data_IF_351965992154
#
_entry.id   IF_351965992154
#
_cell.length_a   1.000
_cell.length_b   1.000
_cell.length_c   1.000
_cell.angle_alpha   90.00
_cell.angle_beta   90.00
_cell.angle_gamma   90.00
#
_symmetry.space_group_name_H-M   'P 1'
#
loop_
_entity.id
_entity.type
_entity.pdbx_description
1 polymer ?
#
# COMPACT_ATOMS: atom_id res chain seq x y z
N UNK A 1 -8.88 51.80 -26.95
CA UNK A 1 -7.25 51.93 -27.23
C UNK A 1 -6.90 50.93 -26.49
N UNK A 2 -5.85 50.43 -26.83
CA UNK A 2 -5.91 49.39 -27.54
C UNK A 2 -5.14 48.13 -27.78
N UNK A 3 -5.54 46.90 -28.03
CA UNK A 3 -4.88 45.83 -28.79
C UNK A 3 -3.13 46.06 -28.70
N UNK A 4 -2.59 44.41 -28.16
CA UNK A 4 -1.44 44.30 -28.85
C UNK A 4 -1.45 42.91 -28.29
N UNK A 5 -1.92 41.75 -29.10
CA UNK A 5 -1.54 40.81 -29.50
C UNK A 5 -0.23 40.32 -29.13
N UNK A 6 0.17 39.08 -28.81
CA UNK A 6 1.05 37.81 -29.08
C UNK A 6 0.42 36.33 -28.79
N UNK A 7 -0.20 35.98 -29.64
CA UNK A 7 -0.08 34.32 -29.62
C UNK A 7 0.85 33.81 -29.37
N UNK A 8 1.46 32.40 -28.65
CA UNK A 8 1.95 31.54 -28.53
C UNK A 8 1.19 30.16 -27.92
N UNK A 9 0.93 29.18 -28.49
CA UNK A 9 0.75 27.72 -28.84
C UNK A 9 0.30 27.08 -27.54
N UNK A 10 -1.26 26.70 -27.72
CA UNK A 10 -1.91 25.49 -27.90
C UNK A 10 -0.49 24.63 -27.47
N UNK A 11 -0.74 24.51 -26.43
CA UNK A 11 -0.31 22.97 -25.57
C UNK A 11 -1.79 22.34 -24.99
N UNK A 12 -2.85 22.01 -25.54
CA UNK A 12 -3.81 21.12 -24.97
C UNK A 12 -2.83 20.09 -25.57
N UNK A 13 -2.18 19.14 -24.64
CA UNK A 13 -2.28 17.57 -25.01
C UNK A 13 -2.83 17.56 -25.07
N UNK A 14 -3.16 16.93 -26.70
CA UNK A 14 -4.05 16.18 -27.37
C UNK A 14 -3.54 14.82 -26.64
N UNK A 15 -4.03 14.12 -25.90
CA UNK A 15 -4.51 13.06 -25.88
C UNK A 15 -4.75 12.63 -27.10
N UNK A 16 -4.03 12.44 -28.01
CA UNK A 16 -4.27 11.52 -29.20
C UNK A 16 -4.84 10.17 -28.21
N UNK A 17 -5.71 10.06 -28.16
CA UNK A 17 -6.52 8.92 -28.42
C UNK A 17 -6.21 8.00 -29.51
N UNK A 18 -4.78 7.58 -29.20
CA UNK A 18 -4.68 6.75 -30.53
C UNK A 18 -5.84 5.53 -30.65
N UNK A 19 -6.89 6.12 -31.57
CA UNK A 19 -7.78 5.27 -31.90
C UNK A 19 -7.18 4.03 -32.41
N UNK A 20 -7.33 2.85 -32.23
CA UNK A 20 -6.39 2.14 -32.65
C UNK A 20 -6.33 2.18 -34.99
N UNK A 21 -5.63 2.82 -35.33
CA UNK A 21 -4.96 2.65 -36.33
C UNK A 21 -4.79 1.14 -37.11
N UNK A 22 -6.03 0.94 -37.75
CA UNK A 22 -5.84 -0.09 -38.50
C UNK A 22 -6.59 -1.42 -37.15
N UNK A 23 -7.57 -1.92 -37.68
CA UNK A 23 -7.87 -3.54 -36.46
C UNK A 23 -6.43 -4.43 -36.36
N UNK A 24 -5.58 -4.67 -35.77
CA UNK A 24 -4.72 -5.50 -35.60
C UNK A 24 -5.12 -6.77 -35.09
N UNK A 25 -6.20 -7.68 -35.94
CA UNK A 25 -6.67 -9.00 -35.71
C UNK A 25 -5.93 -10.18 -36.23
N UNK A 26 -5.75 -10.75 -35.07
CA UNK A 26 -4.68 -11.92 -34.88
C UNK A 26 -5.70 -13.47 -34.29
N UNK A 27 -5.26 -14.59 -35.14
CA UNK A 27 -5.28 -15.98 -34.38
C UNK A 27 -4.29 -16.65 -33.70
N UNK A 28 -4.27 -17.55 -32.68
CA UNK A 28 -3.32 -18.55 -32.77
C UNK A 28 -4.06 -19.74 -32.81
N UNK A 29 -3.50 -20.25 -33.64
CA UNK A 29 -3.56 -21.76 -34.09
C UNK A 29 -2.38 -22.74 -33.16
N UNK A 30 -3.08 -24.06 -33.06
CA UNK A 30 -2.21 -25.03 -32.49
C UNK A 30 -2.38 -26.06 -33.55
N UNK A 31 -1.10 -25.90 -33.94
CA UNK A 31 -0.21 -27.39 -35.04
C UNK A 31 0.04 -28.56 -34.54
N UNK A 32 -0.80 -29.38 -34.46
CA UNK A 32 -0.04 -31.22 -34.08
C UNK A 32 1.79 -31.29 -34.29
N UNK A 33 2.19 -31.86 -33.24
CA UNK A 33 3.15 -32.17 -33.40
C UNK A 33 4.17 -33.07 -34.42
N UNK A 34 5.02 -32.20 -35.06
CA UNK A 34 5.49 -32.91 -36.43
C UNK A 34 7.03 -32.16 -36.09
N UNK A 35 7.88 -32.93 -37.39
CA UNK A 35 9.13 -32.02 -37.89
C UNK A 35 9.13 -30.85 -38.71
N UNK A 36 7.69 -30.41 -39.15
CA UNK A 36 7.74 -29.40 -40.15
C UNK A 36 6.43 -28.45 -39.21
N UNK A 37 5.81 -28.44 -38.01
CA UNK A 37 4.80 -27.81 -37.57
C UNK A 37 4.48 -26.50 -37.85
N UNK A 38 6.06 -25.35 -37.91
CA UNK A 38 6.21 -24.15 -38.11
C UNK A 38 5.97 -23.68 -40.01
N UNK A 39 6.51 -24.72 -40.62
CA UNK A 39 6.07 -24.84 -42.23
C UNK A 39 5.11 -25.35 -42.42
N UNK A 40 4.28 -25.72 -41.55
CA UNK A 40 2.60 -26.65 -41.56
C UNK A 40 1.67 -24.89 -41.36
N UNK A 41 2.33 -24.15 -40.20
CA UNK A 41 2.00 -22.66 -40.14
C UNK A 41 1.90 -21.73 -41.44
N UNK A 42 3.18 -22.22 -41.32
CA UNK A 42 3.56 -20.53 -42.90
C UNK A 42 2.64 -21.16 -44.14
N UNK A 43 2.65 -22.52 -44.41
CA UNK A 43 1.61 -22.55 -45.30
C UNK A 43 0.26 -22.60 -45.67
N UNK A 44 -0.31 -22.53 -43.87
CA UNK A 44 -1.64 -22.46 -43.64
C UNK A 44 -2.07 -20.92 -43.83
N UNK A 45 -0.65 -19.83 -43.33
CA UNK A 45 -0.99 -18.56 -42.98
C UNK A 45 -0.94 -17.96 -44.95
N UNK A 46 -0.12 -18.70 -45.29
CA UNK A 46 0.10 -18.34 -47.16
C UNK A 46 -1.63 -18.95 -47.82
N UNK A 47 -1.53 -20.16 -47.45
CA UNK A 47 -3.56 -20.41 -48.22
C UNK A 47 -4.46 -19.89 -47.48
N UNK A 48 -4.55 -18.88 -46.14
CA UNK A 48 -5.66 -18.52 -46.09
C UNK A 48 -5.62 -16.69 -46.71
N UNK A 49 -4.22 -16.48 -46.81
CA UNK A 49 -4.35 -14.78 -47.48
C UNK A 49 -3.81 -14.15 -45.73
N UNK A 50 -3.16 -14.97 -44.81
CA UNK A 50 -2.64 -14.82 -43.53
C UNK A 50 -1.43 -14.57 -43.09
N UNK A 51 -0.91 -13.32 -42.75
CA UNK A 51 0.67 -13.43 -42.35
C UNK A 51 0.80 -13.85 -41.18
N UNK A 52 1.95 -14.33 -41.43
CA UNK A 52 2.71 -15.27 -40.07
C UNK A 52 3.14 -14.58 -39.87
N UNK A 53 3.13 -14.09 -38.09
CA UNK A 53 3.62 -13.69 -37.00
C UNK A 53 4.71 -14.20 -36.18
N UNK A 54 4.82 -15.54 -36.01
CA UNK A 54 5.67 -16.00 -35.31
C UNK A 54 5.03 -16.99 -34.62
N UNK A 55 6.02 -18.08 -33.96
CA UNK A 55 5.98 -19.03 -32.75
C UNK A 55 5.38 -18.27 -31.16
N UNK A 56 4.43 -19.00 -30.21
CA UNK A 56 4.18 -17.83 -29.56
C UNK A 56 4.91 -19.12 -28.17
N UNK A 57 5.76 -18.27 -27.50
CA UNK A 57 6.95 -18.31 -27.14
C UNK A 57 6.20 -18.57 -25.55
N UNK A 58 6.39 -19.85 -24.55
CA UNK A 58 7.15 -20.65 -24.90
C UNK A 58 6.48 -22.24 -25.24
N UNK A 59 5.50 -22.14 -26.00
CA UNK A 59 4.47 -22.98 -26.66
C UNK A 59 4.89 -23.53 -27.92
N UNK A 60 5.26 -24.45 -28.24
CA UNK A 60 6.23 -25.16 -29.33
C UNK A 60 5.17 -25.51 -30.62
N UNK A 61 3.85 -25.20 -30.13
CA UNK A 61 2.76 -26.37 -30.53
C UNK A 61 2.11 -24.62 -31.35
N UNK A 62 2.03 -24.01 -30.96
CA UNK A 62 1.41 -22.66 -31.03
C UNK A 62 1.96 -21.52 -31.55
N UNK A 63 1.47 -21.09 -32.97
CA UNK A 63 1.75 -19.90 -33.73
C UNK A 63 0.48 -18.62 -34.17
N UNK A 64 1.28 -17.92 -34.03
CA UNK A 64 0.43 -16.49 -34.09
C UNK A 64 0.32 -16.10 -35.81
N UNK A 65 -0.66 -15.60 -36.38
CA UNK A 65 -1.62 -15.76 -37.50
C UNK A 65 -2.22 -14.07 -37.29
N UNK A 66 -1.91 -12.86 -38.56
CA UNK A 66 -2.72 -12.05 -38.21
C UNK A 66 -3.65 -11.35 -40.09
N UNK A 67 -3.83 -10.83 -39.64
CA UNK A 67 -5.27 -10.77 -40.58
C UNK A 67 -4.27 -9.76 -41.36
N UNK A 68 -4.10 -9.81 -42.93
CA UNK A 68 -3.51 -8.90 -43.86
C UNK A 68 -4.80 -8.06 -44.72
N UNK A 69 -4.25 -6.64 -45.27
CA UNK A 69 -4.72 -5.94 -45.89
C UNK A 69 -4.97 -6.69 -47.14
N UNK A 70 -4.20 -7.09 -48.18
CA UNK A 70 -4.53 -8.02 -49.17
C UNK A 70 -5.63 -8.94 -49.12
N UNK A 71 -6.23 -9.47 -47.98
CA UNK A 71 -6.89 -10.92 -47.82
C UNK A 71 -7.84 -9.78 -47.78
N UNK A 72 -8.39 -9.20 -47.05
CA UNK A 72 -9.51 -8.27 -47.09
C UNK A 72 -10.14 -7.59 -48.57
N UNK A 73 -9.19 -6.82 -49.16
CA UNK A 73 -9.46 -6.51 -50.13
C UNK A 73 -10.11 -7.87 -50.99
N UNK A 74 -9.10 -9.00 -51.36
CA UNK A 74 -9.68 -9.57 -52.22
C UNK A 74 -10.76 -9.92 -52.26
N UNK A 75 -11.47 -10.16 -50.77
CA UNK A 75 -12.79 -11.29 -50.34
C UNK A 75 -13.90 -10.38 -50.54
N UNK A 76 -13.36 -9.17 -50.39
CA UNK A 76 -14.78 -7.63 -50.18
C UNK A 76 -15.51 -7.89 -51.99
N UNK A 77 -14.47 -8.16 -52.51
CA UNK A 77 -14.96 -8.26 -54.27
C UNK A 77 -15.50 -9.72 -55.19
N UNK A 78 -15.27 -10.40 -54.25
CA UNK A 78 -16.19 -11.70 -54.44
C UNK A 78 -17.66 -12.19 -53.76
N UNK A 79 -18.17 -11.46 -52.93
CA UNK A 79 -19.40 -11.70 -52.05
C UNK A 79 -20.51 -10.46 -52.12
N UNK A 80 -19.80 -8.76 -52.40
CA UNK A 80 -20.76 -7.92 -52.42
C UNK A 80 -20.97 -7.06 -51.05
N UNK A 81 -19.90 -7.45 -50.36
CA UNK A 81 -20.07 -6.85 -48.67
C UNK A 81 -18.94 -5.87 -48.69
N UNK A 82 -19.61 -4.65 -48.30
CA UNK A 82 -18.65 -3.46 -47.93
C UNK A 82 -18.05 -3.22 -46.35
N UNK A 83 -16.83 -3.18 -46.96
CA UNK A 83 -16.04 -2.17 -45.38
C UNK A 83 -15.49 -3.19 -44.69
N UNK A 84 -14.13 -2.61 -44.47
CA UNK A 84 -12.97 -3.04 -43.75
C UNK A 84 -13.29 -3.81 -42.34
N UNK A 85 -15.05 -3.22 -41.78
CA UNK A 85 -15.23 -4.02 -40.19
C UNK A 85 -15.89 -5.27 -40.53
N UNK A 86 -16.50 -5.60 -41.11
CA UNK A 86 -17.57 -6.34 -41.16
C UNK A 86 -17.39 -8.07 -39.92
N UNK A 87 -17.62 -8.20 -39.28
CA UNK A 87 -17.71 -9.24 -38.04
C UNK A 87 -17.59 -10.78 -39.07
N UNK A 88 -18.32 -10.50 -40.44
CA UNK A 88 -18.87 -11.47 -41.50
C UNK A 88 -17.53 -12.23 -41.87
N UNK A 89 -16.59 -11.85 -42.00
CA UNK A 89 -15.25 -11.73 -42.65
C UNK A 89 -14.17 -12.40 -41.63
N UNK A 90 -14.00 -12.07 -39.87
CA UNK A 90 -13.09 -12.70 -39.22
C UNK A 90 -13.92 -13.63 -38.73
N UNK A 91 -15.06 -14.28 -38.63
CA UNK A 91 -16.05 -15.40 -38.39
C UNK A 91 -15.77 -16.38 -39.48
N UNK A 92 -15.64 -15.50 -40.78
CA UNK A 92 -15.11 -16.76 -41.56
C UNK A 92 -13.51 -17.18 -41.79
N UNK A 93 -12.90 -16.27 -41.73
CA UNK A 93 -11.41 -16.90 -41.75
C UNK A 93 -11.64 -17.62 -40.40
N UNK A 94 -12.15 -17.30 -39.04
CA UNK A 94 -12.23 -18.40 -37.99
C UNK A 94 -12.45 -19.54 -38.13
N UNK A 95 -13.21 -19.71 -38.79
CA UNK A 95 -14.15 -20.74 -39.25
C UNK A 95 -13.33 -21.76 -40.19
N UNK A 96 -12.50 -21.22 -41.28
CA UNK A 96 -11.43 -21.36 -41.81
C UNK A 96 -10.01 -22.48 -41.41
N UNK A 97 -9.88 -21.44 -40.54
CA UNK A 97 -9.03 -21.77 -39.80
C UNK A 97 -9.36 -23.15 -38.52
N UNK A 98 -10.27 -23.13 -37.79
CA UNK A 98 -10.62 -24.15 -37.18
C UNK A 98 -11.23 -25.57 -38.12
N UNK A 99 -11.56 -25.11 -39.12
CA UNK A 99 -11.56 -26.43 -39.98
C UNK A 99 -10.59 -27.13 -40.61
N UNK A 100 -9.88 -26.78 -40.59
CA UNK A 100 -8.84 -26.82 -41.51
C UNK A 100 -7.63 -28.30 -40.93
N UNK A 101 -7.24 -28.90 -41.76
CA UNK A 101 -7.08 -30.17 -41.13
C UNK A 101 -5.17 -30.24 -40.68
N UNK A 102 -4.55 -29.47 -40.45
CA UNK A 102 -3.25 -29.03 -39.92
C UNK A 102 -3.37 -28.22 -39.00
N UNK A 103 -4.78 -27.82 -38.34
CA UNK A 103 -4.77 -27.08 -36.76
C UNK A 103 -5.77 -27.95 -36.08
N UNK A 104 -4.98 -28.19 -34.78
CA UNK A 104 -5.95 -28.79 -33.85
C UNK A 104 -7.10 -27.92 -33.20
N UNK A 105 -6.49 -26.61 -32.81
CA UNK A 105 -6.93 -25.87 -32.79
C UNK A 105 -7.03 -24.12 -32.71
N UNK A 106 -7.96 -23.41 -33.34
CA UNK A 106 -7.33 -22.12 -33.31
C UNK A 106 -8.46 -21.25 -32.58
N UNK A 107 -8.35 -19.85 -32.28
CA UNK A 107 -8.62 -18.90 -30.98
C UNK A 107 -8.46 -17.59 -31.62
N UNK A 108 -9.47 -16.67 -32.41
CA UNK A 108 -8.81 -15.14 -32.55
C UNK A 108 -8.75 -14.64 -30.87
N UNK A 109 -7.73 -13.71 -31.33
CA UNK A 109 -7.20 -12.79 -30.08
C UNK A 109 -8.03 -12.07 -30.03
N UNK A 110 -9.26 -12.02 -28.86
CA UNK A 110 -9.90 -10.51 -28.36
C UNK A 110 -9.45 -10.10 -27.23
N UNK A 111 -9.04 -8.79 -27.64
CA UNK A 111 -8.69 -7.30 -26.69
C UNK A 111 -9.50 -7.93 -25.02
N UNK A 112 -9.12 -8.61 -24.24
CA UNK A 112 -9.70 -8.40 -23.26
C UNK A 112 -9.88 -7.33 -21.89
N UNK A 113 -10.58 -6.25 -21.77
CA UNK A 113 -10.81 -5.39 -20.56
C UNK A 113 -10.18 -6.37 -19.42
N UNK A 114 -9.06 -5.81 -18.57
CA UNK A 114 -8.77 -6.08 -17.50
C UNK A 114 -8.77 -4.38 -16.73
N UNK A 115 -9.57 -4.78 -15.52
CA UNK A 115 -8.84 -3.95 -14.16
C UNK A 115 -8.15 -4.41 -13.71
N UNK A 116 -7.21 -3.27 -13.52
CA UNK A 116 -6.12 -3.31 -12.10
C UNK A 116 -7.40 -3.96 -10.44
N UNK A 117 -6.97 -4.77 -10.10
CA UNK A 117 -7.51 -5.18 -8.81
C UNK A 117 -7.55 -4.08 -7.65
N UNK A 118 -7.61 -2.92 -6.88
CA UNK A 118 -7.22 -2.32 -6.29
C UNK A 118 -7.91 -2.86 -4.79
N UNK A 119 -7.41 -2.53 -3.87
CA UNK A 119 -7.97 -3.58 -2.41
C UNK A 119 -9.35 -3.30 -2.67
N UNK A 120 -9.92 -4.22 -2.28
CA UNK A 120 -11.71 -4.42 -1.75
C UNK A 120 -12.05 -4.30 -0.55
N UNK A 121 -11.07 -4.24 0.20
CA UNK A 121 -11.77 -3.40 1.81
C UNK A 121 -12.20 -2.26 1.65
N UNK A 122 -13.42 -2.18 2.18
CA UNK A 122 -14.38 -1.49 2.14
C UNK A 122 -14.28 0.04 2.84
N UNK A 123 -12.85 0.64 3.58
CA UNK A 123 -13.02 0.97 4.03
C UNK A 123 -11.57 1.70 3.52
N UNK A 124 -10.94 0.85 2.59
CA UNK A 124 -9.87 1.41 1.94
C UNK A 124 -10.06 2.89 0.72
N UNK A 125 -11.36 3.36 0.44
CA UNK A 125 -11.50 4.23 -0.54
C UNK A 125 -11.69 5.13 0.47
N UNK A 126 -11.94 5.27 1.92
CA UNK A 126 -11.19 6.46 2.52
C UNK A 126 -10.15 6.61 3.46
N UNK A 127 -8.92 5.86 3.47
CA UNK A 127 -7.94 5.66 3.67
C UNK A 127 -7.47 6.79 2.85
N UNK A 128 -7.24 8.32 2.64
CA UNK A 128 -7.20 9.04 1.77
C UNK A 128 -5.42 9.85 2.07
N UNK A 129 -4.95 9.04 3.28
CA UNK A 129 -3.52 9.24 3.65
C UNK A 129 -2.49 8.17 2.88
N UNK A 130 -3.36 7.14 2.44
CA UNK A 130 -1.95 6.01 1.51
C UNK A 130 -2.91 6.52 0.01
N UNK A 131 -3.78 6.60 -0.26
CA UNK A 131 -4.57 7.22 -1.73
C UNK A 131 -5.71 8.17 -1.60
N UNK A 132 -4.94 9.54 -1.90
CA UNK A 132 -6.06 10.05 -1.71
C UNK A 132 -6.67 10.79 -3.07
N UNK A 133 -7.93 10.62 -3.11
CA UNK A 133 -8.60 10.58 -4.38
C UNK A 133 -9.28 12.24 -4.74
N UNK A 134 -9.27 12.76 -3.55
CA UNK A 134 -9.82 14.30 -3.76
C UNK A 134 -8.68 15.24 -4.09
N UNK A 135 -7.78 15.06 -2.92
CA UNK A 135 -6.50 16.20 -3.36
C UNK A 135 -5.05 15.06 -3.91
N UNK A 136 -4.60 15.28 -5.06
CA UNK A 136 -4.13 14.39 -6.03
C UNK A 136 -2.48 14.63 -5.34
N UNK A 137 -1.87 14.00 -4.75
CA UNK A 137 -0.39 14.20 -3.88
C UNK A 137 -0.19 14.87 -2.72
N UNK A 138 -1.74 14.72 -2.05
CA UNK A 138 -2.03 15.10 -0.51
C UNK A 138 -1.93 13.41 -0.15
N UNK A 139 -1.06 12.58 -0.08
CA UNK A 139 -0.91 11.16 0.02
C UNK A 139 0.45 10.92 0.65
N UNK A 140 0.86 9.65 1.27
CA UNK A 140 1.88 9.13 1.38
C UNK A 140 2.89 8.65 -0.09
N UNK A 141 2.25 8.50 -1.37
CA UNK A 141 2.17 8.40 -2.29
C UNK A 141 2.73 6.58 -2.22
N UNK A 142 2.50 5.62 -0.93
CA UNK A 142 2.73 4.21 -0.99
C UNK A 142 2.16 3.31 -2.35
N UNK A 143 1.20 4.04 -2.79
CA UNK A 143 0.99 3.09 -4.40
C UNK A 143 1.55 2.87 -4.97
N UNK A 144 3.09 3.69 -5.39
CA UNK A 144 3.63 3.14 -6.61
C UNK A 144 4.96 2.42 -5.45
N UNK A 145 5.18 2.22 -4.75
CA UNK A 145 5.46 1.11 -4.12
C UNK A 145 4.89 -0.21 -3.74
N UNK A 146 3.87 -0.14 -3.53
CA UNK A 146 3.20 -1.70 -3.65
C UNK A 146 3.19 -1.93 -5.48
N UNK A 147 2.68 -1.44 -5.99
CA UNK A 147 2.43 -1.99 -7.69
C UNK A 147 4.24 -2.47 -8.05
N UNK A 148 5.70 -1.87 -6.91
CA UNK A 148 6.57 -2.55 -7.18
C UNK A 148 6.36 -4.20 -6.52
N UNK A 149 5.52 -4.39 -6.09
CA UNK A 149 5.30 -5.61 -5.20
C UNK A 149 5.78 -5.65 -3.79
N UNK A 150 6.17 -4.37 -2.76
CA UNK A 150 6.82 -3.86 -1.73
C UNK A 150 5.53 -3.92 -0.35
N UNK A 151 4.93 -5.35 -0.64
CA UNK A 151 4.22 -4.92 1.20
C UNK A 151 4.82 -5.00 2.42
N UNK A 152 6.08 -4.49 2.84
CA UNK A 152 6.96 -4.95 3.49
C UNK A 152 6.83 -6.63 4.41
N UNK A 153 6.58 -7.73 3.28
CA UNK A 153 6.86 -8.98 4.02
C UNK A 153 7.90 -9.05 4.22
N UNK A 154 8.35 -10.26 5.30
CA UNK A 154 9.31 -10.31 5.96
C UNK A 154 9.84 -9.53 6.78
N UNK A 155 9.35 -8.31 7.31
CA UNK A 155 9.60 -7.52 8.43
C UNK A 155 8.48 -7.74 9.61
N UNK A 156 8.90 -7.08 10.45
CA UNK A 156 8.26 -7.37 11.90
C UNK A 156 7.97 -6.23 12.48
N UNK A 157 6.84 -5.15 12.62
CA UNK A 157 7.09 -3.59 13.62
C UNK A 157 6.69 -4.09 14.57
N UNK A 158 6.98 -3.81 15.95
CA UNK A 158 6.27 -3.85 17.20
C UNK A 158 6.00 -2.41 17.71
N UNK A 159 4.37 -2.97 17.72
CA UNK A 159 4.07 -1.35 18.60
C UNK A 159 4.23 -1.56 19.79
N UNK A 160 4.79 -0.52 20.90
CA UNK A 160 5.33 -0.84 22.10
C UNK A 160 4.05 0.12 22.63
N UNK A 161 2.86 -0.33 23.66
CA UNK A 161 1.55 0.61 23.55
C UNK A 161 0.88 0.00 24.90
N UNK A 162 0.04 0.50 24.93
CA UNK A 162 -1.38 -0.15 25.91
C UNK A 162 -2.01 -1.08 25.16
N UNK A 163 -1.47 -1.75 24.60
CA UNK A 163 -1.86 -3.41 23.49
C UNK A 163 -2.13 -3.18 22.84
N UNK A 164 -2.02 -4.81 21.91
CA UNK A 164 -2.84 -4.71 20.32
C UNK A 164 -3.77 -6.00 20.30
N UNK A 165 -5.06 -5.63 19.85
CA UNK A 165 -6.00 -6.73 19.67
C UNK A 165 -5.68 -7.90 18.75
N UNK A 166 -4.85 -8.80 18.70
CA UNK A 166 -4.03 -9.55 17.73
C UNK A 166 -5.25 -10.68 17.11
N UNK A 167 -6.42 -10.64 18.21
CA UNK A 167 -7.47 -11.57 17.14
C UNK A 167 -8.45 -11.06 15.95
N UNK A 168 -8.18 -9.49 16.35
CA UNK A 168 -8.68 -9.03 15.12
C UNK A 168 -8.74 -9.50 13.98
N UNK A 169 -9.81 -8.96 13.20
CA UNK A 169 -9.89 -10.09 11.84
C UNK A 169 -9.10 -9.64 10.73
N UNK A 170 -8.88 -8.25 10.74
CA UNK A 170 -7.77 -7.62 10.09
C UNK A 170 -6.55 -7.39 10.23
N UNK A 171 -6.02 -7.85 11.87
CA UNK A 171 -4.68 -8.38 11.93
C UNK A 171 -4.34 -9.45 12.04
N UNK A 172 -5.14 -10.37 12.94
CA UNK A 172 -4.76 -11.53 13.08
C UNK A 172 -4.17 -12.62 11.93
N UNK A 173 -3.53 -12.39 10.45
CA UNK A 173 -3.64 -13.43 9.68
C UNK A 173 -1.60 -12.59 9.71
N UNK A 174 -1.42 -11.39 10.16
CA UNK A 174 -0.15 -10.44 10.06
C UNK A 174 0.50 -10.33 11.50
N UNK A 175 -0.11 -10.82 12.74
CA UNK A 175 0.00 -10.77 14.07
C UNK A 175 1.87 -11.72 14.18
N UNK A 176 1.99 -11.15 14.75
CA UNK A 176 3.42 -12.09 15.37
C UNK A 176 3.74 -11.99 16.60
N UNK A 177 3.54 -13.60 17.37
CA UNK A 177 3.70 -13.77 18.89
C UNK A 177 4.75 -13.99 19.12
N UNK A 178 5.68 -13.86 18.94
CA UNK A 178 7.39 -14.49 19.74
C UNK A 178 7.68 -13.08 19.33
N UNK A 179 7.51 -11.68 18.47
CA UNK A 179 7.99 -10.24 18.77
C UNK A 179 6.96 -10.05 19.80
N UNK A 180 5.98 -10.35 20.80
CA UNK A 180 4.79 -9.83 21.51
C UNK A 180 5.31 -10.00 22.70
N UNK A 181 4.85 -9.40 23.99
CA UNK A 181 4.81 -9.52 24.95
C UNK A 181 3.37 -8.31 25.60
N UNK A 182 3.09 -9.03 27.13
CA UNK A 182 2.64 -8.04 28.20
C UNK A 182 3.65 -7.74 29.21
N UNK A 183 3.89 -6.95 29.14
CA UNK A 183 4.65 -6.63 30.66
C UNK A 183 3.76 -5.94 32.05
N UNK A 184 2.61 -5.49 31.35
CA UNK A 184 1.67 -5.17 32.66
C UNK A 184 1.22 -6.27 33.47
N UNK A 185 0.70 -7.31 32.48
CA UNK A 185 0.26 -8.71 33.58
C UNK A 185 1.58 -9.67 33.48
N UNK A 186 2.30 -9.31 32.27
CA UNK A 186 3.99 -10.37 32.65
C UNK A 186 3.56 -11.50 32.13
N UNK A 187 2.79 -11.94 30.96
CA UNK A 187 2.67 -12.71 29.83
C UNK A 187 2.60 -12.76 28.76
N UNK A 188 2.54 -13.43 27.41
CA UNK A 188 2.19 -13.83 25.92
C UNK A 188 1.40 -12.86 25.44
N UNK A 189 0.15 -12.59 25.73
CA UNK A 189 -0.97 -12.04 25.29
C UNK A 189 -1.26 -10.72 25.39
N UNK A 190 -0.64 -9.75 24.58
CA UNK A 190 -0.58 -8.03 24.62
C UNK A 190 -2.14 -7.72 24.09
N UNK A 191 -2.87 -8.38 24.55
CA UNK A 191 -4.54 -8.06 23.86
C UNK A 191 -4.83 -6.78 25.40
N UNK A 192 -5.27 -5.84 24.22
CA UNK A 192 -5.75 -4.43 25.38
C UNK A 192 -6.36 -4.78 26.38
N UNK A 193 -6.44 -4.51 27.68
CA UNK A 193 -7.59 -5.01 28.62
C UNK A 193 -9.02 -4.23 28.48
N UNK A 194 -9.64 -4.62 28.54
CA UNK A 194 -11.00 -4.46 28.13
C UNK A 194 -11.25 -3.65 29.16
N UNK A 195 -11.19 -3.99 30.40
CA UNK A 195 -11.84 -3.33 31.98
C UNK A 195 -11.12 -2.23 32.28
N UNK A 196 -9.96 -1.52 31.84
CA UNK A 196 -9.26 -0.75 32.42
C UNK A 196 -10.64 0.50 32.25
N UNK A 197 -9.68 1.60 33.03
CA UNK A 197 -10.85 2.88 33.04
C UNK A 197 -10.39 3.92 32.23
N UNK A 198 -9.44 3.61 31.17
CA UNK A 198 -9.19 4.50 30.18
C UNK A 198 -9.19 3.25 28.97
N UNK A 199 -9.85 4.00 27.62
CA UNK A 199 -9.47 2.93 26.23
C UNK A 199 -8.41 2.87 25.80
N UNK A 200 -7.92 1.42 26.21
CA UNK A 200 -6.71 1.16 25.78
C UNK A 200 -7.04 0.41 24.16
N UNK A 201 -7.10 0.73 23.18
CA UNK A 201 -7.73 1.20 22.10
C UNK A 201 -6.22 1.62 20.96
N UNK A 202 -5.76 2.44 21.48
CA UNK A 202 -4.39 3.06 21.05
C UNK A 202 -3.34 2.13 20.07
N UNK A 203 -3.07 1.36 20.60
CA UNK A 203 -1.83 0.18 20.20
C UNK A 203 -2.79 -0.74 18.89
N UNK A 204 -3.81 -0.90 18.84
CA UNK A 204 -4.96 -1.49 17.82
C UNK A 204 -4.59 -0.80 16.52
N UNK A 205 -5.05 0.47 17.12
CA UNK A 205 -5.30 1.49 15.66
C UNK A 205 -4.06 1.65 15.29
N UNK A 206 -2.42 2.16 16.18
CA UNK A 206 -1.42 1.94 14.97
C UNK A 206 -1.07 0.63 14.78
N UNK A 207 -1.15 -0.65 15.08
CA UNK A 207 -1.30 -1.43 14.76
C UNK A 207 -1.85 -1.82 13.37
N UNK A 208 -3.33 -1.15 13.23
CA UNK A 208 -3.69 -1.48 11.84
C UNK A 208 -3.10 -0.26 10.93
N UNK A 209 -2.53 1.28 10.79
CA UNK A 209 -2.17 1.75 10.07
C UNK A 209 -0.86 0.80 9.61
N UNK A 210 -0.29 0.29 10.66
CA UNK A 210 1.15 -0.60 9.81
C UNK A 210 0.65 -1.67 8.85
N UNK A 211 -0.26 -2.55 9.42
CA UNK A 211 -0.46 -4.10 8.80
C UNK A 211 -1.72 -4.30 8.92
N UNK A 212 -2.37 -3.85 8.58
CA UNK A 212 -3.47 -4.55 8.47
C UNK A 212 -3.78 -4.89 7.55
N UNK A 213 -4.68 -6.04 7.16
CA UNK A 213 -4.44 -7.05 5.93
C UNK A 213 -5.17 -6.85 4.60
N UNK A 214 -4.59 -7.06 3.23
CA UNK A 214 -4.97 -6.85 2.67
C UNK A 214 -6.38 -7.58 2.37
N UNK A 215 -7.66 -7.80 3.01
CA UNK A 215 -8.40 -9.25 3.41
C UNK A 215 -9.96 -8.93 3.21
N UNK A 216 -10.21 -8.14 2.59
CA UNK A 216 -12.03 -7.44 2.42
C UNK A 216 -12.55 -6.94 3.91
N UNK A 217 -11.44 -6.67 4.50
CA UNK A 217 -12.43 -6.53 5.92
C UNK A 217 -11.52 -5.02 6.54
N UNK A 218 -12.51 -4.23 6.65
CA UNK A 218 -12.03 -2.62 7.00
C UNK A 218 -11.25 -1.74 6.17
N UNK A 219 -10.05 -2.04 6.34
CA UNK A 219 -9.03 -1.21 5.53
C UNK A 219 -7.83 -1.78 5.34
N UNK A 220 -6.56 -1.24 4.60
CA UNK A 220 -5.23 -2.02 4.71
C UNK A 220 -4.09 -0.95 5.70
N UNK A 221 -2.90 -1.79 5.99
CA UNK A 221 -2.01 -1.32 6.37
C UNK A 221 -0.99 -0.77 5.32
N UNK A 222 -0.32 0.29 5.61
CA UNK A 222 0.83 0.76 4.62
C UNK A 222 1.53 -0.42 4.44
N UNK A 223 2.05 -1.49 4.95
CA UNK A 223 2.53 -2.51 5.23
C UNK A 223 1.61 -3.39 4.89
N UNK A 224 0.87 -4.11 4.42
CA UNK A 224 -0.15 -5.29 4.57
C UNK A 224 0.51 -6.33 4.78
N UNK A 225 1.69 -5.93 4.10
CA UNK A 225 2.19 -7.74 4.03
C UNK A 225 3.36 -8.27 5.07
N UNK A 226 3.73 -7.49 6.24
CA UNK A 226 4.12 -7.40 7.21
C UNK A 226 3.90 -8.29 8.22
N UNK A 227 4.38 -8.41 9.43
CA UNK A 227 4.12 -9.07 10.61
C UNK A 227 4.03 -7.96 11.69
N UNK A 228 3.49 -7.95 12.48
CA UNK A 228 2.47 -6.89 13.79
C UNK A 228 2.91 -7.40 14.97
N UNK A 229 3.88 -7.06 15.90
CA UNK A 229 3.37 -7.65 17.25
C UNK A 229 3.67 -6.74 17.90
N UNK A 230 2.64 -6.90 19.36
CA UNK A 230 2.48 -6.47 20.42
C UNK A 230 3.12 -6.37 21.78
N UNK A 231 3.42 -4.89 22.24
CA UNK A 231 4.48 -5.00 23.45
C UNK A 231 3.96 -4.01 24.50
N UNK A 232 2.88 -4.53 25.27
CA UNK A 232 1.72 -4.12 25.85
C UNK A 232 2.12 -3.55 27.55
N UNK A 233 2.47 -2.13 27.74
CA UNK A 233 3.70 -1.87 28.67
C UNK A 233 3.21 -0.71 29.31
N UNK A 234 1.61 0.40 28.48
CA UNK A 234 1.47 1.47 29.52
C UNK A 234 0.04 0.98 29.90
N UNK A 235 -0.56 0.33 29.85
CA UNK A 235 -2.11 0.09 31.00
C UNK A 235 -1.33 -0.24 32.56
N UNK A 236 -0.59 0.39 32.67
CA UNK A 236 -0.27 0.59 34.15
C UNK A 236 1.02 1.56 34.38
N UNK A 237 1.93 0.97 35.62
CA UNK A 237 3.35 2.43 36.13
C UNK A 237 4.08 2.03 35.35
N UNK A 238 4.87 2.47 34.45
CA UNK A 238 5.76 2.59 33.57
C UNK A 238 7.04 3.31 34.33
N UNK A 239 8.28 1.97 34.02
CA UNK A 239 8.95 2.55 34.75
C UNK A 239 10.61 2.50 33.48
N UNK A 240 11.69 2.90 33.95
CA UNK A 240 13.03 3.25 33.08
C UNK A 240 13.53 1.47 32.70
N UNK A 241 13.37 0.83 33.52
CA UNK A 241 13.54 -0.89 33.43
C UNK A 241 12.05 -1.46 32.35
N UNK A 242 11.01 -0.36 32.72
CA UNK A 242 10.10 -1.41 31.68
C UNK A 242 9.99 -1.05 30.50
N UNK A 243 10.84 0.38 30.16
CA UNK A 243 10.83 0.70 29.03
C UNK A 243 12.10 0.40 28.11
N UNK A 244 13.24 0.21 28.87
CA UNK A 244 14.17 -0.82 28.48
C UNK A 244 14.02 -2.14 28.19
N UNK A 245 13.79 -3.00 28.92
CA UNK A 245 12.77 -4.38 28.35
C UNK A 245 12.05 -4.19 27.16
N UNK A 246 11.29 -2.97 27.37
CA UNK A 246 10.48 -3.24 25.86
C UNK A 246 10.88 -2.71 24.53
N UNK A 247 12.14 -2.00 24.39
CA UNK A 247 13.09 -1.45 23.51
C UNK A 247 13.74 -2.83 23.09
N UNK A 248 14.55 -3.45 23.79
CA UNK A 248 15.46 -4.60 23.37
C UNK A 248 14.95 -6.15 23.18
N UNK A 249 13.46 -6.10 23.60
CA UNK A 249 12.21 -7.21 23.71
C UNK A 249 12.49 -7.89 22.32
N UNK A 250 13.09 -8.56 21.95
CA UNK A 250 13.08 -9.48 20.75
C UNK A 250 13.75 -8.76 19.65
N UNK A 251 14.59 -7.85 20.01
CA UNK A 251 15.41 -7.27 18.91
C UNK A 251 16.12 -7.94 17.48
N UNK A 252 16.01 -9.55 17.70
CA UNK A 252 16.05 -10.30 16.10
C UNK A 252 15.18 -10.19 15.15
N UNK A 253 13.67 -10.00 16.10
CA UNK A 253 12.66 -10.68 15.94
C UNK A 253 11.92 -9.49 15.17
N UNK A 254 11.92 -8.27 16.20
CA UNK A 254 11.33 -7.19 16.04
C UNK A 254 12.30 -6.31 15.15
N UNK A 255 11.61 -5.55 14.11
CA UNK A 255 12.87 -5.22 13.39
C UNK A 255 12.87 -3.34 13.28
N UNK A 256 11.48 -2.68 13.56
CA UNK A 256 10.72 -1.92 13.58
C UNK A 256 10.12 -1.44 14.97
N UNK A 257 10.65 -0.69 16.07
CA UNK A 257 9.44 -0.48 17.08
C UNK A 257 8.92 1.05 16.71
N UNK A 258 7.32 1.28 17.24
CA UNK A 258 6.69 2.20 16.95
C UNK A 258 6.20 2.43 18.51
N UNK A 259 6.06 3.97 18.53
CA UNK A 259 6.17 4.61 19.61
C UNK A 259 5.22 5.95 19.82
N UNK A 260 4.07 5.85 20.23
CA UNK A 260 3.35 7.02 19.95
C UNK A 260 3.48 7.40 21.75
N UNK A 261 4.34 7.53 22.50
CA UNK A 261 3.67 8.50 23.76
C UNK A 261 5.48 9.00 24.10
N UNK A 262 5.15 9.28 25.06
CA UNK A 262 6.65 10.28 25.53
C UNK A 262 6.21 11.07 27.21
N UNK A 263 7.00 12.06 27.70
CA UNK A 263 6.47 12.85 28.49
C UNK A 263 4.99 13.17 28.88
N UNK A 264 4.80 14.12 29.65
CA UNK A 264 3.61 15.11 29.33
C UNK A 264 3.73 16.32 28.52
N UNK A 265 2.92 16.08 27.84
CA UNK A 265 2.64 17.42 26.76
C UNK A 265 2.26 18.34 26.76
N UNK A 266 2.78 19.52 28.27
CA UNK A 266 2.22 20.20 28.73
C UNK A 266 2.83 21.73 28.81
N UNK A 267 3.58 21.83 27.64
CA UNK A 267 4.44 22.40 27.81
C UNK A 267 5.98 23.41 29.00
N UNK A 268 5.46 22.48 29.90
CA UNK A 268 6.33 22.47 31.15
C UNK A 268 7.43 21.32 31.51
N UNK A 269 7.44 20.07 30.79
CA UNK A 269 8.25 18.88 31.29
C UNK A 269 9.24 18.85 30.36
N UNK A 270 10.31 18.31 31.40
CA UNK A 270 11.43 18.06 30.61
C UNK A 270 11.85 16.77 30.61
N UNK A 271 11.80 15.88 30.31
CA UNK A 271 12.07 14.36 31.06
C UNK A 271 12.53 13.61 29.61
N UNK A 272 13.15 12.24 29.77
CA UNK A 272 13.53 11.51 28.52
C UNK A 272 13.92 10.05 28.93
N UNK A 273 14.53 9.09 28.10
CA UNK A 273 14.68 7.73 28.73
C UNK A 273 15.50 7.92 30.12
N UNK A 274 15.11 7.05 31.01
CA UNK A 274 16.22 6.77 32.53
C UNK A 274 17.88 6.06 31.31
N UNK A 275 18.57 5.71 32.61
CA UNK A 275 19.75 5.15 32.12
C UNK A 275 19.31 3.99 31.53
N UNK A 276 18.52 2.99 31.83
CA UNK A 276 18.18 1.70 31.53
C UNK A 276 17.52 1.43 30.45
N UNK A 277 16.57 2.79 30.01
CA UNK A 277 16.33 2.53 29.08
C UNK A 277 16.97 3.20 27.48
N UNK A 278 17.82 4.09 27.84
CA UNK A 278 18.74 4.89 27.21
C UNK A 278 19.67 3.34 26.51
N UNK A 279 20.68 2.75 27.52
CA UNK A 279 21.47 1.87 27.37
C UNK A 279 20.84 0.84 26.54
N UNK A 280 19.55 0.17 26.53
CA UNK A 280 18.52 -0.46 25.82
C UNK A 280 17.87 -0.22 24.52
N UNK A 281 17.82 0.91 24.17
CA UNK A 281 17.98 1.37 22.76
C UNK A 281 19.05 2.03 22.25
N UNK A 282 20.35 2.28 22.91
CA UNK A 282 21.88 2.11 22.46
C UNK A 282 22.26 0.58 21.75
N UNK A 283 21.80 -0.33 22.91
CA UNK A 283 22.36 -1.82 22.70
C UNK A 283 21.17 -2.44 21.28
N UNK A 284 20.04 -1.97 21.53
CA UNK A 284 18.95 -2.33 19.94
C UNK A 284 19.84 -1.81 18.53
N UNK A 285 20.29 -0.52 18.61
CA UNK A 285 20.98 0.08 17.70
C UNK A 285 21.79 -0.65 17.22
N UNK A 286 22.75 -0.98 18.09
CA UNK A 286 24.23 -1.43 17.74
C UNK A 286 23.92 -3.10 17.48
N UNK A 287 23.51 -3.57 18.08
CA UNK A 287 23.32 -5.25 18.20
C UNK A 287 21.83 -6.03 17.61
N UNK A 288 21.09 -5.07 17.74
CA UNK A 288 19.78 -5.44 17.01
C UNK A 288 19.59 -5.96 15.49
N UNK A 289 18.70 -6.46 15.55
CA UNK A 289 18.58 -6.82 13.57
C UNK A 289 20.07 -7.49 13.27
N UNK A 290 20.33 -8.40 13.89
CA UNK A 290 21.67 -9.43 13.85
C UNK A 290 22.97 -7.92 13.52
N UNK A 291 23.09 -7.06 13.89
CA UNK A 291 23.80 -6.36 14.02
C UNK A 291 23.38 -4.67 13.01
N UNK A 292 22.72 -4.74 12.28
CA UNK A 292 21.98 -4.03 11.42
C UNK A 292 21.75 -2.70 12.25
N UNK A 293 21.01 -2.64 13.28
CA UNK A 293 20.12 -2.09 14.61
C UNK A 293 18.98 -1.83 14.18
N UNK A 294 18.15 -2.04 15.39
CA UNK A 294 16.70 -1.27 15.28
C UNK A 294 16.24 -0.19 15.12
N UNK A 295 15.00 -0.05 14.25
CA UNK A 295 14.76 1.03 14.18
C UNK A 295 13.28 1.50 14.98
N UNK A 296 13.91 2.44 15.63
CA UNK A 296 12.82 3.28 16.69
C UNK A 296 12.31 4.51 15.96
N UNK A 297 10.89 4.94 15.81
CA UNK A 297 10.05 5.65 15.30
C UNK A 297 9.44 6.31 16.72
N UNK A 298 9.42 7.29 16.73
CA UNK A 298 8.64 7.89 17.52
C UNK A 298 7.57 9.11 17.33
N UNK A 299 7.14 9.34 17.64
CA UNK A 299 5.95 10.10 17.57
C UNK A 299 6.59 11.95 18.29
N UNK A 300 6.05 12.81 17.86
CA UNK A 300 6.88 13.85 18.05
C UNK A 300 6.14 14.96 19.15
N UNK A 301 5.13 14.41 20.18
CA UNK A 301 3.87 15.26 20.41
C UNK A 301 3.16 15.89 20.35
N UNK A 302 2.43 15.84 20.90
CA UNK A 302 0.53 16.76 20.98
C UNK A 302 0.35 17.98 22.30
N UNK A 303 1.73 18.78 21.70
CA UNK A 303 1.71 19.66 22.98
C UNK A 303 1.66 20.95 22.20
N UNK A 304 1.48 21.06 21.21
CA UNK A 304 1.55 22.07 20.27
C UNK A 304 0.45 23.74 20.64
N UNK A 305 -0.75 22.85 21.38
CA UNK A 305 -1.29 23.58 21.77
C UNK A 305 -1.08 24.38 23.17
N UNK A 306 -0.14 23.72 23.98
CA UNK A 306 -0.19 24.03 25.12
C UNK A 306 1.80 25.08 25.04
N UNK A 307 1.85 25.58 23.40
CA UNK A 307 3.21 26.00 23.37
C UNK A 307 4.50 24.90 23.28
N UNK A 308 4.54 23.75 23.70
CA UNK A 308 5.51 22.66 23.34
C UNK A 308 6.42 22.44 22.34
N UNK A 309 7.68 21.83 22.60
CA UNK A 309 8.27 21.83 21.84
C UNK A 309 9.28 20.26 21.87
N UNK A 310 8.82 19.19 21.31
CA UNK A 310 9.50 18.24 21.08
C UNK A 310 11.44 18.31 21.76
N UNK A 311 11.83 18.95 21.47
CA UNK A 311 13.25 19.12 21.99
C UNK A 311 13.27 18.27 23.62
N UNK A 312 12.61 19.21 24.29
CA UNK A 312 12.12 18.93 25.87
C UNK A 312 11.91 17.42 26.20
N UNK A 313 11.01 16.41 25.19
CA UNK A 313 11.27 15.80 25.23
C UNK A 313 12.13 14.51 24.48
N UNK A 314 13.21 14.20 25.35
CA UNK A 314 14.34 13.46 25.15
C UNK A 314 14.37 12.04 24.72
N UNK A 315 13.31 11.27 24.14
CA UNK A 315 12.74 10.51 23.18
C UNK A 315 12.68 10.78 21.95
N UNK A 316 11.57 12.03 21.60
CA UNK A 316 11.55 12.70 20.33
C UNK A 316 13.10 13.31 20.12
N UNK A 317 13.98 13.55 21.09
CA UNK A 317 15.30 14.61 20.61
C UNK A 317 16.16 13.77 20.38
N UNK A 318 16.34 11.90 20.27
CA UNK A 318 17.04 10.94 20.61
C UNK A 318 17.38 10.91 19.24
N UNK A 319 19.18 10.79 19.17
CA UNK A 319 19.85 10.40 17.83
C UNK A 319 19.60 9.38 17.75
N UNK A 320 18.74 8.29 18.71
CA UNK A 320 18.49 6.70 18.23
C UNK A 320 17.31 6.65 17.57
N UNK A 321 16.08 7.72 17.96
CA UNK A 321 15.13 7.70 17.32
C UNK A 321 14.60 8.31 15.51
N UNK A 322 13.87 7.77 15.06
CA UNK A 322 13.39 9.29 14.16
C UNK A 322 12.08 9.49 14.55
N UNK A 323 11.53 10.79 14.61
CA UNK A 323 11.18 11.50 14.85
C UNK A 323 9.97 12.01 13.94
N UNK A 324 8.65 11.60 13.65
CA UNK A 324 7.55 11.78 13.04
C UNK A 324 6.26 12.83 13.37
N UNK A 325 6.66 13.82 12.95
CA UNK A 325 5.67 14.76 13.56
C UNK A 325 4.40 14.69 12.43
N UNK A 326 2.92 15.49 12.26
CA UNK A 326 1.84 15.63 11.63
C UNK A 326 1.92 16.29 10.57
N UNK A 327 0.87 16.48 9.65
CA UNK A 327 0.41 17.05 8.75
C UNK A 327 -1.10 16.47 8.67
N UNK A 328 -2.20 17.44 8.27
CA UNK A 328 -3.50 16.95 7.84
C UNK A 328 -3.58 16.96 6.80
N UNK A 329 -4.40 16.14 5.94
CA UNK A 329 -5.40 16.56 4.53
C UNK A 329 -5.27 17.62 3.66
N UNK A 330 -4.50 18.88 4.21
CA UNK A 330 -4.56 19.75 3.60
C UNK A 330 -2.90 20.63 3.69
N UNK A 331 -2.17 19.47 3.64
CA UNK A 331 -0.84 19.44 4.31
C UNK A 331 -0.45 20.72 4.78
N UNK A 332 -1.45 21.60 6.03
CA UNK A 332 -1.07 21.98 7.04
C UNK A 332 -0.63 21.33 8.00
N UNK A 333 0.16 22.47 8.75
CA UNK A 333 0.44 21.78 10.30
C UNK A 333 -0.97 21.77 11.23
N UNK A 334 -1.03 20.44 11.92
CA UNK A 334 -2.10 20.42 12.78
C UNK A 334 -2.08 21.38 14.63
N UNK A 335 -3.45 21.93 14.89
CA UNK A 335 -2.80 22.43 15.98
C UNK A 335 -2.36 21.66 17.35
N UNK A 336 -2.11 20.33 17.36
CA UNK A 336 -1.60 19.55 18.51
C UNK A 336 -0.33 18.96 18.33
N UNK A 337 0.30 19.30 16.80
CA UNK A 337 1.35 19.21 16.50
C UNK A 337 2.44 20.00 17.03
N UNK A 338 4.03 19.43 17.41
CA UNK A 338 5.07 20.46 18.04
C UNK A 338 6.07 20.48 17.23
N UNK A 339 6.98 21.67 17.49
CA UNK A 339 7.89 22.21 16.37
C UNK A 339 9.15 21.52 16.96
N UNK A 340 9.93 20.97 16.52
CA UNK A 340 11.63 21.02 16.89
C UNK A 340 12.58 20.43 15.73
N UNK A 341 13.94 21.03 15.90
CA UNK A 341 15.26 20.88 15.59
C UNK A 341 15.14 19.19 15.21
N UNK A 342 14.42 18.44 16.40
CA UNK A 342 14.75 16.64 16.06
C UNK A 342 13.89 16.18 15.42
N UNK A 343 12.79 16.58 15.01
CA UNK A 343 12.03 16.22 13.89
C UNK A 343 12.65 15.80 12.42
N UNK A 344 12.55 14.61 11.76
CA UNK A 344 12.80 14.06 10.72
C UNK A 344 12.37 14.45 9.70
N UNK A 345 10.88 14.11 9.71
CA UNK A 345 10.37 14.14 8.70
C UNK A 345 8.88 14.34 9.59
N UNK A 346 7.56 14.25 8.53
CA UNK A 346 6.01 14.41 8.59
C UNK A 346 5.34 13.52 8.19
N UNK A 347 4.11 13.18 8.76
CA UNK A 347 3.22 12.16 7.58
C UNK A 347 1.78 12.46 7.93
N UNK A 348 0.82 12.08 7.20
CA UNK A 348 -0.50 12.21 7.82
C UNK A 348 -1.12 12.21 8.50
N UNK A 349 -1.62 12.79 9.14
CA UNK A 349 -2.73 12.56 10.75
C UNK A 349 -4.22 13.54 10.71
N UNK A 350 -4.37 13.69 11.53
CA UNK A 350 -5.80 14.31 11.79
C UNK A 350 -5.80 16.02 11.49
N UNK A 351 -6.63 16.45 10.64
CA UNK A 351 -6.71 17.90 10.81
C UNK A 351 -6.96 18.78 11.95
N UNK A 352 -7.35 19.76 11.63
CA UNK A 352 -7.60 21.85 12.48
C UNK A 352 -9.42 21.45 12.98
N UNK A 353 -10.17 20.87 12.66
CA UNK A 353 -11.57 21.18 12.51
C UNK A 353 -13.02 20.18 12.91
N UNK A 354 -13.86 19.62 13.35
CA UNK A 354 -14.60 19.30 13.44
C UNK A 354 -15.21 18.95 12.18
N UNK A 355 -14.76 18.06 11.44
CA UNK A 355 -15.46 17.61 9.94
C UNK A 355 -14.03 16.62 8.72
N UNK A 356 -13.14 16.98 9.64
CA UNK A 356 -11.65 16.95 9.06
C UNK A 356 -11.77 15.15 8.79
N UNK A 357 -10.45 15.09 7.39
CA UNK A 357 -10.74 13.35 6.91
C UNK A 357 -10.23 12.99 7.97
N UNK A 358 -10.42 12.41 8.90
CA UNK A 358 -9.46 11.28 9.66
C UNK A 358 -9.10 10.42 9.23
N UNK A 359 -7.51 9.89 9.54
CA UNK A 359 -6.55 8.76 9.15
C UNK A 359 -8.39 7.58 9.91
N UNK A 360 -8.00 6.20 8.45
CA UNK A 360 -8.40 5.36 9.05
C UNK A 360 -7.87 3.95 9.15
N UNK A 361 -8.13 3.84 10.80
CA UNK A 361 -7.47 2.56 11.16
C UNK A 361 -8.35 1.75 11.65
N UNK A 362 -7.99 0.78 12.42
CA UNK A 362 -8.99 -0.61 12.69
C UNK A 362 -8.94 -1.09 13.88
N UNK A 363 -10.27 -1.18 14.53
CA UNK A 363 -10.41 -1.76 16.51
C UNK A 363 -11.75 -2.36 16.53
N UNK A 364 -11.36 -3.71 17.13
CA UNK A 364 -12.55 -4.91 17.42
C UNK A 364 -13.35 -5.20 15.84
N UNK A 365 -12.31 -5.09 15.18
CA UNK A 365 -13.04 -5.79 13.29
C UNK A 365 -13.99 -4.64 12.85
N UNK A 366 -14.28 -3.55 13.56
CA UNK A 366 -14.69 -2.05 12.85
C UNK A 366 -13.73 -1.46 12.10
N UNK A 367 -14.25 -0.38 11.56
CA UNK A 367 -13.18 0.78 10.68
C UNK A 367 -13.70 1.87 11.72
N UNK A 368 -12.27 2.37 12.67
CA UNK A 368 -12.19 3.20 13.64
C UNK A 368 -11.12 4.40 12.55
N UNK A 369 -12.03 5.61 12.82
CA UNK A 369 -11.27 6.74 12.92
C UNK A 369 -10.09 6.89 13.63
N UNK A 370 -8.97 7.12 13.51
CA UNK A 370 -7.55 7.77 13.96
C UNK A 370 -7.59 8.96 13.93
N UNK A 371 -7.97 9.82 15.37
CA UNK A 371 -8.39 10.73 15.99
C UNK A 371 -6.96 11.01 17.16
N UNK A 372 -6.23 12.19 16.83
CA UNK A 372 -5.50 13.12 17.70
C UNK A 372 -5.79 14.26 18.34
N UNK A 373 -6.36 14.34 19.85
CA UNK A 373 -6.32 15.97 20.26
C UNK A 373 -7.41 15.78 20.89
N UNK A 374 -8.04 16.71 22.18
CA UNK A 374 -9.21 16.64 22.94
C UNK A 374 -10.66 17.16 21.99
N UNK A 375 -11.58 15.41 22.01
CA UNK A 375 -12.52 15.82 22.40
C UNK A 375 -13.53 15.28 23.79
N UNK A 376 -13.89 16.85 24.47
CA UNK A 376 -14.60 16.98 25.63
C UNK A 376 -14.45 15.23 26.44
N UNK A 377 -13.47 15.06 26.98
CA UNK A 377 -13.44 13.91 27.83
C UNK A 377 -13.16 12.57 28.26
N UNK A 378 -12.61 11.82 26.60
CA UNK A 378 -11.61 11.54 26.23
C UNK A 378 -10.53 11.13 25.72
N UNK A 379 -9.49 11.30 26.22
CA UNK A 379 -8.19 11.61 25.41
C UNK A 379 -7.84 10.32 24.83
N UNK A 380 -7.61 10.26 23.66
CA UNK A 380 -7.00 9.01 22.66
C UNK A 380 -5.87 9.48 21.69
N UNK A 381 -4.70 9.43 22.02
CA UNK A 381 -3.71 10.47 21.42
C UNK A 381 -3.09 9.32 19.85
N UNK A 382 -3.96 9.12 18.91
CA UNK A 382 -3.51 8.15 17.85
C UNK A 382 -2.07 8.88 17.07
N UNK A 383 -0.77 9.23 17.17
CA UNK A 383 -0.12 9.60 16.08
C UNK A 383 0.36 8.29 14.87
#
# INVERSE_FOLDING_TARGET
>A
MARLFVEALLILGSVEICLPSQQDVRWVVKVPAGRSREAAAIRLAEERGLEYVGPVEPFPDLFELRLSRKTVESRSVDHGIGQLDDPSVEDAVHAELSGHPAVEWASKQVPLKRMKREFIDPAFPRQWHLVNRLEKGHDTNVSGVWKEGVNGAGVTVAVVDDGVEWRNPDLRNNYNADGSHDYNDNDKDPSPNLKAKYDNSHGTKCAGLIAAGANDICGVGVAYGAKVAGIRMLDGMVTDLLEGKSFIFKAHVNWIYSCSWGPEDDGKTVEGPGYVAKEAMELAIKKGRYGYGNVFVFASGNGGINDDNCNFDGYANSIFTITIGAVDELNSMPYYAELCSAMLAVTYSNGHTQGDRMVVGVVRGLTVYVQVGVVRGLTVYVQ
#
